data_IF_185795098787
#
_entry.id   IF_185795098787
#
_cell.length_a   1.000
_cell.length_b   1.000
_cell.length_c   1.000
_cell.angle_alpha   90.00
_cell.angle_beta   90.00
_cell.angle_gamma   90.00
#
_symmetry.space_group_name_H-M   'P 1'
#
loop_
_entity.id
_entity.type
_entity.pdbx_description
1 polymer ?
#
# COMPACT_ATOMS: atom_id res chain seq x y z
N UNK A 1 -10.57 -0.29 -11.08
CA UNK A 1 -11.09 -0.84 -9.61
C UNK A 1 -12.20 -0.25 -9.06
N UNK A 2 -13.62 -1.19 -8.56
CA UNK A 2 -15.00 -1.15 -8.51
C UNK A 2 -15.50 -0.35 -7.37
N UNK A 3 -14.61 0.26 -6.50
CA UNK A 3 -14.81 0.92 -5.30
C UNK A 3 -15.61 -0.21 -4.09
N UNK A 4 -15.60 -1.10 -4.66
CA UNK A 4 -16.32 -2.31 -3.18
C UNK A 4 -15.92 -1.90 -2.28
N UNK A 5 -14.47 -1.51 -2.11
CA UNK A 5 -13.64 -2.09 -0.57
C UNK A 5 -12.83 -0.71 -0.57
N UNK A 6 -13.09 -0.17 0.42
CA UNK A 6 -12.27 0.87 0.79
C UNK A 6 -11.41 0.86 1.66
N UNK A 7 -9.86 1.39 1.84
CA UNK A 7 -9.51 1.48 2.58
C UNK A 7 -9.27 2.00 3.81
N UNK A 8 -8.72 1.83 4.78
CA UNK A 8 -9.27 2.70 6.00
C UNK A 8 -8.04 3.86 6.37
N UNK A 9 -8.04 4.74 6.02
CA UNK A 9 -6.99 5.74 6.67
C UNK A 9 -6.56 6.09 7.85
N UNK A 10 -5.41 5.80 8.22
CA UNK A 10 -5.41 5.60 10.26
C UNK A 10 -4.23 6.78 10.58
N UNK A 11 -2.93 6.77 9.59
CA UNK A 11 -2.03 7.73 10.18
C UNK A 11 -2.04 9.17 9.75
N UNK A 12 -2.51 9.34 8.56
CA UNK A 12 -2.73 10.67 7.58
C UNK A 12 -4.19 10.74 7.09
N UNK A 13 -4.87 11.01 7.86
CA UNK A 13 -6.32 10.99 7.89
C UNK A 13 -7.03 12.24 8.01
N UNK A 14 -6.10 13.62 7.44
CA UNK A 14 -6.65 15.18 8.12
C UNK A 14 -7.27 15.52 6.78
N UNK A 15 -8.64 15.72 6.70
CA UNK A 15 -10.01 15.90 5.67
C UNK A 15 -10.15 14.59 4.88
N UNK A 16 -10.36 13.47 5.39
CA UNK A 16 -10.53 12.47 4.89
C UNK A 16 -12.18 11.98 5.34
N UNK A 17 -13.35 12.18 4.22
CA UNK A 17 -13.95 11.81 4.38
C UNK A 17 -14.72 10.40 5.02
N UNK A 18 -15.89 9.95 6.03
CA UNK A 18 -16.15 9.15 6.36
C UNK A 18 -17.11 7.97 4.94
N UNK A 19 -16.90 6.90 5.94
CA UNK A 19 -17.79 6.21 4.48
C UNK A 19 -17.83 4.81 5.22
N UNK A 20 -19.57 4.26 4.89
CA UNK A 20 -19.84 2.83 5.67
C UNK A 20 -18.80 1.67 5.52
N UNK A 21 -18.17 2.04 4.56
CA UNK A 21 -17.07 0.64 4.39
C UNK A 21 -15.82 0.70 5.12
N UNK A 22 -15.60 1.56 5.45
CA UNK A 22 -14.60 1.83 6.14
C UNK A 22 -14.98 1.25 8.03
N UNK A 23 -16.17 1.50 8.53
CA UNK A 23 -16.60 1.23 9.68
C UNK A 23 -16.50 -0.04 10.42
N UNK A 24 -16.40 -1.16 9.23
CA UNK A 24 -16.08 -2.80 10.21
C UNK A 24 -14.50 -2.76 10.31
N UNK A 25 -13.72 -2.01 9.54
CA UNK A 25 -12.24 -2.11 9.58
C UNK A 25 -11.28 -1.51 10.73
N UNK A 26 -11.89 -0.15 11.01
CA UNK A 26 -11.70 1.00 11.63
C UNK A 26 -12.60 1.94 12.31
N UNK A 27 -12.01 2.62 13.68
CA UNK A 27 -13.32 2.66 14.80
C UNK A 27 -13.60 3.96 13.93
N UNK A 28 -12.43 5.44 13.33
CA UNK A 28 -12.56 6.32 13.11
C UNK A 28 -13.42 6.81 12.01
N UNK A 29 -14.54 5.31 10.97
CA UNK A 29 -14.66 5.50 10.16
C UNK A 29 -14.54 5.80 8.25
N UNK A 30 -13.01 6.77 8.49
CA UNK A 30 -12.87 7.38 7.71
C UNK A 30 -11.70 6.17 6.31
N UNK A 31 -12.31 6.36 5.30
CA UNK A 31 -11.24 5.70 4.24
C UNK A 31 -11.43 6.35 3.10
N UNK A 32 -10.56 5.93 1.77
CA UNK A 32 -10.93 6.41 0.45
C UNK A 32 -10.07 5.19 -0.36
N UNK A 33 -10.69 5.23 -1.50
CA UNK A 33 -9.92 4.04 -2.72
C UNK A 33 -8.65 4.98 -3.81
N UNK A 34 -7.48 4.67 -3.54
CA UNK A 34 -6.59 5.58 -4.10
C UNK A 34 -6.76 4.77 -4.95
N UNK A 35 -6.79 4.88 -6.14
CA UNK A 35 -6.88 3.64 -7.61
C UNK A 35 -5.58 3.44 -8.05
N UNK A 36 -4.79 4.84 -8.08
CA UNK A 36 -2.98 4.44 -8.70
C UNK A 36 -2.06 3.88 -7.49
N UNK A 37 -2.23 4.00 -6.19
CA UNK A 37 -1.66 3.41 -5.39
C UNK A 37 -1.90 2.01 -5.40
N UNK A 38 -2.97 1.32 -5.34
CA UNK A 38 -3.46 -0.09 -5.10
C UNK A 38 -2.92 -0.47 -6.39
N UNK A 39 -2.93 -0.49 -7.54
CA UNK A 39 -2.47 -0.60 -9.12
C UNK A 39 -0.87 -0.96 -8.60
N UNK A 40 -0.40 -0.10 -8.36
CA UNK A 40 1.05 -0.41 -8.08
C UNK A 40 1.39 -1.51 -7.39
N UNK A 41 0.55 -1.41 -5.84
CA UNK A 41 0.61 -2.62 -5.36
C UNK A 41 0.44 -3.86 -5.63
N UNK A 42 -0.81 -3.71 -7.06
CA UNK A 42 -1.45 -5.10 -7.49
C UNK A 42 -0.31 -5.71 -8.39
N UNK A 43 0.66 -4.39 -8.94
CA UNK A 43 1.40 -5.13 -9.92
C UNK A 43 2.72 -5.38 -9.13
N UNK A 44 3.34 -5.37 -8.11
CA UNK A 44 4.27 -5.44 -7.36
C UNK A 44 4.03 -7.02 -6.94
N UNK A 45 2.62 -7.46 -6.65
CA UNK A 45 2.13 -8.56 -6.14
C UNK A 45 1.85 -9.49 -7.41
N UNK A 46 1.49 -9.12 -7.98
CA UNK A 46 1.75 -10.16 -9.62
C UNK A 46 3.41 -10.63 -9.58
N UNK A 47 4.37 -9.39 -9.66
CA UNK A 47 5.42 -9.66 -10.00
C UNK A 47 6.10 -10.90 -9.00
N UNK A 48 5.40 -10.32 -7.46
CA UNK A 48 6.37 -11.36 -6.48
C UNK A 48 5.70 -12.97 -6.39
N UNK A 49 4.39 -13.01 -7.32
CA UNK A 49 3.70 -14.45 -7.38
C UNK A 49 4.47 -15.00 -8.69
N UNK A 50 4.87 -14.46 -9.94
CA UNK A 50 5.64 -14.82 -10.98
C UNK A 50 7.40 -15.33 -10.20
N UNK A 51 7.77 -14.15 -8.97
CA UNK A 51 9.18 -14.68 -8.61
C UNK A 51 9.09 -16.06 -7.85
N UNK A 52 7.73 -16.37 -7.19
CA UNK A 52 7.86 -17.49 -6.05
C UNK A 52 7.42 -18.85 -7.39
N UNK A 53 6.73 -18.92 -8.12
CA UNK A 53 6.63 -20.01 -9.07
C UNK A 53 7.82 -20.60 -9.76
N UNK A 54 8.73 -19.17 -10.15
CA UNK A 54 10.26 -19.65 -10.49
C UNK A 54 11.10 -20.21 -10.02
N UNK A 55 10.51 -20.08 -8.56
CA UNK A 55 11.84 -20.37 -6.83
C UNK A 55 10.97 -21.96 -6.82
N UNK A 56 9.68 -21.76 -7.28
CA UNK A 56 9.52 -23.92 -6.57
C UNK A 56 8.50 -23.42 -5.93
N UNK A 57 8.27 -22.36 -4.94
CA UNK A 57 7.11 -22.27 -4.04
C UNK A 57 6.10 -22.59 -4.66
N UNK A 58 4.94 -23.12 -3.13
CA UNK A 58 3.58 -22.92 -3.50
C UNK A 58 2.94 -21.69 -3.00
N UNK A 59 2.60 -21.35 -3.85
CA UNK A 59 2.19 -20.17 -4.72
C UNK A 59 0.46 -19.76 -3.54
N UNK A 60 -0.13 -20.87 -3.31
CA UNK A 60 -1.04 -21.06 -2.08
C UNK A 60 -0.95 -20.65 -0.77
N UNK A 61 0.30 -21.10 -0.40
CA UNK A 61 0.42 -21.44 0.80
C UNK A 61 1.57 -19.81 1.29
N UNK A 62 1.69 -18.84 -0.17
CA UNK A 62 2.79 -17.83 0.72
C UNK A 62 0.98 -16.52 1.47
N UNK A 63 1.90 -15.92 1.89
CA UNK A 63 1.37 -15.07 2.43
C UNK A 63 2.26 -13.71 2.76
N UNK A 64 1.95 -12.64 3.07
CA UNK A 64 3.29 -11.35 2.56
C UNK A 64 3.36 -11.33 4.77
N UNK A 65 4.74 -11.74 4.82
CA UNK A 65 5.44 -11.38 6.00
C UNK A 65 5.85 -9.82 6.20
N UNK A 66 6.36 -9.20 5.40
CA UNK A 66 6.45 -8.37 6.01
C UNK A 66 6.11 -7.15 4.63
N UNK A 67 6.15 -5.84 4.89
CA UNK A 67 5.65 -4.55 3.76
C UNK A 67 6.39 -3.10 4.04
N UNK A 68 7.18 -2.75 3.32
CA UNK A 68 7.67 -1.47 3.98
C UNK A 68 7.58 -0.52 3.00
N UNK A 69 7.12 0.68 3.32
CA UNK A 69 7.43 1.95 2.04
C UNK A 69 7.97 2.69 2.74
N UNK A 70 9.31 3.42 2.08
CA UNK A 70 10.00 4.11 2.78
C UNK A 70 9.89 5.81 1.64
N UNK A 71 10.04 7.04 2.16
CA UNK A 71 9.91 8.10 1.24
C UNK A 71 10.83 8.05 0.22
N UNK A 72 10.53 8.10 -1.02
CA UNK A 72 12.10 8.82 -2.00
C UNK A 72 12.05 10.06 -2.21
N UNK A 73 13.08 10.10 -2.77
CA UNK A 73 13.49 12.03 -3.30
C UNK A 73 12.65 12.73 -3.62
N UNK A 74 12.80 13.86 -3.31
CA UNK A 74 10.93 14.99 -4.37
C UNK A 74 11.58 14.92 -5.31
N UNK A 75 10.51 15.17 -6.23
CA UNK A 75 10.91 16.13 -7.57
C UNK A 75 10.39 16.52 -7.21
N UNK A 76 11.24 18.65 -7.85
CA UNK A 76 10.66 19.99 -7.62
C UNK A 76 10.29 20.05 -8.82
N UNK A 77 9.24 20.58 -8.91
CA UNK A 77 8.79 21.78 -10.20
C UNK A 77 7.90 23.03 -9.37
N UNK A 78 7.85 24.12 -10.52
CA UNK A 78 7.73 25.19 -10.11
C UNK A 78 6.17 25.40 -9.88
N UNK A 79 5.64 26.44 -9.34
CA UNK A 79 4.02 26.84 -9.52
C UNK A 79 4.27 28.75 -9.13
N UNK A 80 3.66 29.53 -10.33
CA UNK A 80 3.56 30.73 -10.01
C UNK A 80 2.29 31.43 -8.75
N UNK A 81 2.45 32.13 -8.04
CA UNK A 81 1.92 32.42 -7.33
C UNK A 81 1.73 34.44 -7.51
N UNK A 82 0.65 34.71 -6.25
CA UNK A 82 0.00 35.69 -6.38
C UNK A 82 1.73 37.18 -6.60
N UNK A 83 1.68 38.00 -6.93
CA UNK A 83 2.86 39.08 -7.29
C UNK A 83 4.01 38.45 -7.40
N UNK A 84 3.90 37.90 -8.61
CA UNK A 84 5.86 36.77 -9.08
C UNK A 84 5.88 35.93 -8.12
N UNK A 85 5.61 35.48 -7.04
CA UNK A 85 6.38 34.87 -6.58
C UNK A 85 6.37 33.50 -6.88
N UNK A 86 7.48 32.55 -7.00
CA UNK A 86 7.42 31.24 -7.14
C UNK A 86 8.12 30.41 -6.01
N UNK A 87 7.49 29.31 -6.09
CA UNK A 87 7.40 28.29 -4.93
C UNK A 87 7.71 27.27 -5.51
N UNK A 88 8.25 26.09 -4.63
CA UNK A 88 8.24 24.87 -5.21
C UNK A 88 6.96 23.93 -5.50
N UNK A 89 6.79 23.16 -6.52
CA UNK A 89 5.46 22.27 -5.93
C UNK A 89 6.49 20.80 -6.39
N UNK A 90 6.10 20.00 -5.30
CA UNK A 90 7.26 18.85 -5.10
C UNK A 90 6.40 17.83 -4.80
N UNK A 91 6.53 16.35 -6.01
CA UNK A 91 6.22 14.87 -5.97
C UNK A 91 6.83 14.37 -4.72
N UNK A 92 5.93 13.76 -4.14
CA UNK A 92 6.47 12.48 -2.83
C UNK A 92 6.41 10.96 -3.60
N UNK A 93 7.36 10.35 -4.04
CA UNK A 93 7.75 9.49 -4.62
C UNK A 93 8.22 8.49 -3.14
N UNK A 94 7.80 6.57 -3.44
CA UNK A 94 8.02 5.95 -2.20
C UNK A 94 9.24 5.13 -3.06
N UNK A 95 9.78 4.62 -2.03
CA UNK A 95 10.32 2.44 -2.30
C UNK A 95 9.19 2.04 -1.52
N UNK A 96 8.71 1.05 -2.27
CA UNK A 96 8.33 -0.29 -1.88
C UNK A 96 8.81 -1.56 -1.64
N UNK A 97 9.07 -2.64 -0.67
CA UNK A 97 9.43 -3.08 -0.51
C UNK A 97 8.19 -3.93 0.06
N UNK A 98 8.67 -5.48 -0.29
CA UNK A 98 7.23 -6.47 -0.15
C UNK A 98 8.24 -8.47 -0.20
N UNK A 99 7.62 -8.69 0.55
CA UNK A 99 8.34 -9.87 1.34
C UNK A 99 6.98 -10.79 1.44
N UNK A 100 7.44 -12.38 0.59
CA UNK A 100 6.29 -13.26 0.63
C UNK A 100 7.22 -14.58 1.40
N UNK A 101 6.24 -15.03 1.92
CA UNK A 101 7.01 -16.16 2.92
C UNK A 101 6.04 -17.71 2.89
N UNK A 102 6.59 -18.94 2.71
CA UNK A 102 5.37 -19.73 3.11
C UNK A 102 5.04 -19.79 4.73
N UNK A 103 4.10 -20.57 4.90
CA UNK A 103 3.55 -21.00 6.28
C UNK A 103 3.79 -22.43 6.69
N UNK A 104 4.43 -22.52 7.50
CA UNK A 104 5.01 -23.43 8.33
C UNK A 104 3.43 -24.15 8.66
N UNK A 105 3.28 -25.22 8.67
CA UNK A 105 2.17 -26.22 9.71
C UNK A 105 2.77 -26.19 11.40
N UNK A 106 2.20 -25.94 11.69
CA UNK A 106 2.46 -26.10 13.44
C UNK A 106 2.62 -27.68 13.17
N UNK A 107 3.73 -28.20 13.58
CA UNK A 107 4.11 -29.41 14.19
C UNK A 107 3.74 -29.29 15.99
N UNK A 108 2.51 -30.28 15.72
CA UNK A 108 2.66 -30.79 17.34
C UNK A 108 3.46 -31.42 18.38
N UNK A 109 4.04 -30.46 19.56
CA UNK A 109 4.85 -30.73 20.78
C UNK A 109 4.58 -32.35 20.77
N UNK A 110 5.44 -33.16 20.74
CA UNK A 110 5.52 -34.46 21.95
C UNK A 110 5.21 -34.05 23.15
N UNK A 111 4.24 -34.60 23.84
CA UNK A 111 4.13 -34.82 25.54
C UNK A 111 4.90 -35.50 26.02
#
# INVERSE_FOLDING_TARGET
MAHKQAIPFRRFCGGVGRTAQAKNRHSNGQGRWPVKSAKFILDLLKNAESNAEVKGLDVDALHISHIQVNQAQKQRRRTYRAHGRINPYMSSPCHIELILSEKEEPVKKEV
#
